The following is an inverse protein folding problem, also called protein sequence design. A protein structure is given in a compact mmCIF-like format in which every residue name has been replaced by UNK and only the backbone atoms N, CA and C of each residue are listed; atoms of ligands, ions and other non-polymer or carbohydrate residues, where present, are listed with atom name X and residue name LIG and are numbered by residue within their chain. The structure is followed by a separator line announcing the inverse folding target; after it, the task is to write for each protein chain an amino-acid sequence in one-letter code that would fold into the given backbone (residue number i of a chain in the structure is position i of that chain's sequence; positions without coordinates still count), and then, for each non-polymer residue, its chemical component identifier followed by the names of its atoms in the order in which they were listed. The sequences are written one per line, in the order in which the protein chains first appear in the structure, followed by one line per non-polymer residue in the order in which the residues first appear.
data_IF_718217193835
#
_entry.id   IF_718217193835
#
_cell.length_a   1.000
_cell.length_b   1.000
_cell.length_c   1.000
_cell.angle_alpha   90.00
_cell.angle_beta   90.00
_cell.angle_gamma   90.00
#
_symmetry.space_group_name_H-M   'P 1'
#
loop_
_entity.id
_entity.type
_entity.pdbx_description
1 polymer ?
#
# COMPACT_ATOMS: atom_id res chain seq x y z
N UNK A 1 11.22 -14.19 -12.86
CA UNK A 1 10.19 -14.76 -12.54
C UNK A 1 9.13 -13.82 -12.12
N UNK A 2 7.90 -14.07 -12.13
CA UNK A 2 6.86 -13.00 -11.69
C UNK A 2 6.76 -13.42 -10.02
N UNK A 3 6.28 -11.98 -9.15
CA UNK A 3 6.57 -11.83 -8.27
C UNK A 3 4.98 -12.36 -7.46
N UNK A 4 4.91 -13.62 -6.15
CA UNK A 4 3.45 -14.53 -5.71
C UNK A 4 3.66 -13.63 -4.12
N UNK A 5 2.53 -12.43 -5.20
CA UNK A 5 2.19 -11.62 -3.73
C UNK A 5 0.89 -12.17 -2.68
N UNK A 6 1.45 -11.89 -1.45
CA UNK A 6 0.51 -11.61 -0.14
C UNK A 6 -0.39 -10.41 -0.36
N UNK A 7 -1.37 -10.55 0.71
CA UNK A 7 -1.79 -9.16 0.62
C UNK A 7 -0.78 -8.57 1.34
N UNK A 8 -1.10 -6.95 1.40
CA UNK A 8 -0.27 -6.09 2.50
C UNK A 8 -0.68 -6.21 3.86
N UNK A 9 -1.95 -6.87 4.55
CA UNK A 9 -2.47 -6.78 5.69
C UNK A 9 -3.04 -8.28 5.89
N UNK A 10 -2.96 -8.53 7.14
CA UNK A 10 -3.33 -10.12 7.95
C UNK A 10 -4.53 -9.98 8.70
N UNK A 11 -5.44 -8.27 8.88
CA UNK A 11 -6.93 -8.40 9.10
C UNK A 11 -7.27 -7.25 8.46
N UNK A 12 -8.46 -7.41 7.90
CA UNK A 12 -9.12 -6.96 7.60
C UNK A 12 -10.70 -6.09 8.27
N UNK A 13 -10.81 -6.28 9.34
CA UNK A 13 -11.72 -5.80 9.94
C UNK A 13 -11.92 -4.25 10.13
N UNK A 14 -10.84 -3.90 9.80
CA UNK A 14 -11.04 -2.07 9.73
C UNK A 14 -10.85 -1.34 8.35
N UNK A 15 -11.08 -2.51 7.46
CA UNK A 15 -11.15 -2.40 6.22
C UNK A 15 -11.71 -1.47 5.51
N UNK A 16 -12.23 -0.48 5.25
CA UNK A 16 -13.38 0.71 5.07
C UNK A 16 -13.19 0.96 3.34
N UNK A 17 -12.66 0.54 2.88
CA UNK A 17 -13.02 0.71 1.34
C UNK A 17 -11.42 0.33 0.36
N UNK A 18 -12.14 -0.02 -0.59
CA UNK A 18 -10.80 -0.80 -1.86
C UNK A 18 -11.05 -0.11 -2.69
N UNK A 19 -9.78 1.22 -3.20
CA UNK A 19 -9.81 1.66 -4.93
C UNK A 19 -8.97 0.92 -5.34
N UNK A 20 -9.77 0.60 -6.75
CA UNK A 20 -8.84 -0.16 -7.42
C UNK A 20 -7.61 0.62 -8.90
N UNK A 21 -7.17 -0.29 -9.27
CA UNK A 21 -6.49 0.35 -10.27
C UNK A 21 -6.44 0.82 -11.49
N UNK A 22 -6.43 1.61 -12.18
CA UNK A 22 -6.87 1.72 -13.37
C UNK A 22 -7.15 3.20 -13.88
N UNK A 23 -7.70 3.69 -15.12
CA UNK A 23 -7.89 4.85 -15.50
C UNK A 23 -9.74 5.41 -14.57
N UNK A 24 -9.31 6.42 -13.78
CA UNK A 24 -10.28 6.95 -13.18
C UNK A 24 -11.02 8.37 -13.67
N UNK A 25 -10.73 9.17 -14.44
CA UNK A 25 -10.97 10.32 -15.37
C UNK A 25 -9.88 10.41 -16.60
N UNK A 26 -10.42 11.02 -17.33
CA UNK A 26 -9.62 11.00 -19.18
C UNK A 26 -8.06 12.18 -18.17
N UNK A 27 -7.52 12.22 -17.79
CA UNK A 27 -6.38 12.89 -16.80
C UNK A 27 -5.98 12.10 -15.67
N UNK A 28 -6.94 11.46 -15.29
CA UNK A 28 -6.07 10.68 -13.64
C UNK A 28 -6.16 8.92 -13.99
N UNK A 29 -4.80 8.71 -13.81
CA UNK A 29 -4.86 7.38 -13.70
C UNK A 29 -4.68 7.01 -12.55
N UNK A 30 -4.91 5.88 -11.69
CA UNK A 30 -4.63 5.19 -10.56
C UNK A 30 -3.66 4.18 -10.77
N UNK A 31 -2.53 4.16 -10.03
CA UNK A 31 -1.45 3.45 -10.58
C UNK A 31 -1.14 2.16 -9.18
N UNK A 32 -1.98 2.25 -8.65
CA UNK A 32 -2.25 1.18 -7.12
C UNK A 32 -3.48 0.99 -6.86
N UNK A 33 -3.50 0.22 -5.76
CA UNK A 33 -4.57 -0.29 -5.02
C UNK A 33 -4.38 0.33 -3.71
N UNK A 34 -5.63 0.91 -3.20
CA UNK A 34 -5.85 1.67 -1.92
C UNK A 34 -6.61 0.53 -1.06
N UNK A 35 -6.37 0.62 0.29
CA UNK A 35 -6.78 -0.22 0.94
C UNK A 35 -7.20 0.81 2.30
N UNK A 36 -8.31 1.27 2.23
CA UNK A 36 -8.69 2.19 3.27
C UNK A 36 -9.20 1.64 4.76
N UNK A 37 -9.12 2.45 5.53
CA UNK A 37 -9.26 1.67 6.94
C UNK A 37 -9.50 3.02 7.99
N UNK A 38 -10.87 2.16 8.71
CA UNK A 38 -11.22 3.44 9.56
C UNK A 38 -10.74 3.37 11.36
N UNK A 39 -9.59 2.61 11.40
CA UNK A 39 -8.92 2.17 12.49
C UNK A 39 -6.88 2.09 12.05
N UNK A 40 -6.50 1.87 13.36
CA UNK A 40 -5.21 1.61 13.21
C UNK A 40 -5.12 0.56 12.77
N UNK A 41 -3.91 0.44 11.48
CA UNK A 41 -4.12 -1.06 11.31
C UNK A 41 -2.42 -1.48 10.97
N UNK A 42 -2.11 -2.69 10.85
CA UNK A 42 -0.66 -3.23 11.01
C UNK A 42 -0.39 -3.64 9.50
N UNK A 43 0.63 -3.45 9.04
CA UNK A 43 0.81 -3.37 7.51
C UNK A 43 2.16 -4.14 6.98
N UNK A 44 2.02 -5.01 6.80
CA UNK A 44 2.79 -6.45 6.01
C UNK A 44 3.45 -6.24 5.01
N UNK A 45 4.80 -6.93 5.07
CA UNK A 45 5.75 -7.30 3.75
C UNK A 45 4.95 -8.39 2.95
N UNK A 46 4.28 -8.05 1.68
CA UNK A 46 3.56 -9.30 0.87
C UNK A 46 4.69 -10.33 0.01
N UNK A 47 6.06 -9.70 0.20
CA UNK A 47 6.82 -10.56 -0.37
C UNK A 47 7.93 -10.39 0.43
N UNK A 48 8.99 -10.90 1.01
CA UNK A 48 11.01 -10.95 1.03
C UNK A 48 11.65 -10.05 0.16
N UNK A 49 11.79 -9.18 0.38
CA UNK A 49 12.70 -8.23 -0.34
C UNK A 49 13.38 -7.64 0.67
N UNK A 50 14.24 -6.40 0.25
CA UNK A 50 15.23 -5.51 0.96
C UNK A 50 14.17 -4.12 0.88
N UNK A 51 14.34 -3.06 1.89
CA UNK A 51 14.30 -1.98 2.13
C UNK A 51 14.70 -1.68 1.33
N UNK A 52 14.67 -0.97 -0.17
CA UNK A 52 15.10 0.01 -0.74
C UNK A 52 15.25 1.36 0.01
N UNK A 53 13.70 1.92 0.35
CA UNK A 53 13.44 3.42 1.20
C UNK A 53 12.81 3.42 2.17
N UNK A 54 12.79 4.57 3.14
CA UNK A 54 11.70 4.97 3.69
C UNK A 54 11.39 6.66 3.75
N UNK A 55 11.17 7.03 2.71
CA UNK A 55 10.76 8.38 2.58
C UNK A 55 9.60 9.16 3.27
N UNK A 56 9.41 9.99 3.70
CA UNK A 56 8.70 10.81 4.15
C UNK A 56 8.73 12.44 3.93
N UNK A 57 7.25 12.55 3.40
CA UNK A 57 7.29 13.61 2.77
C UNK A 57 6.02 14.59 3.00
N UNK A 58 5.71 16.20 2.46
CA UNK A 58 4.51 16.25 2.25
C UNK A 58 4.30 16.44 0.69
N UNK A 59 3.39 15.24 0.46
CA UNK A 59 2.19 15.15 -0.89
C UNK A 59 1.55 16.46 -1.20
N UNK A 60 1.83 17.87 -1.83
CA UNK A 60 0.93 19.02 -2.17
C UNK A 60 0.00 18.43 -3.18
N UNK A 61 -0.02 16.88 -3.70
CA UNK A 61 -1.04 16.89 -4.37
C UNK A 61 -2.33 16.08 -3.71
N UNK A 62 -1.55 15.79 -2.29
CA UNK A 62 -2.64 15.08 -1.49
C UNK A 62 -3.18 15.21 -0.62
N UNK A 63 -2.33 16.59 -0.49
CA UNK A 63 -2.83 18.21 0.83
C UNK A 63 -2.31 17.12 2.38
N UNK A 64 -1.47 15.80 2.41
CA UNK A 64 -1.28 15.43 3.83
C UNK A 64 0.24 14.84 3.90
N UNK A 65 0.56 14.52 5.05
CA UNK A 65 2.44 14.45 4.82
C UNK A 65 2.17 12.58 4.46
N UNK A 66 3.12 12.00 4.81
CA UNK A 66 3.12 10.52 3.88
C UNK A 66 4.36 9.73 4.43
N UNK A 67 4.05 9.00 4.55
CA UNK A 67 5.35 7.99 4.37
C UNK A 67 5.71 7.00 3.62
N UNK A 68 6.50 6.46 2.80
CA UNK A 68 6.68 5.00 1.76
C UNK A 68 7.63 4.33 1.88
N UNK A 69 7.14 3.49 1.80
CA UNK A 69 8.21 1.77 2.37
C UNK A 69 7.97 1.88 1.00
N UNK A 70 9.30 1.19 0.29
CA UNK A 70 9.82 0.95 -1.05
C UNK A 70 10.61 -0.52 -0.88
N UNK A 71 9.95 -1.56 -1.34
CA UNK A 71 10.47 -2.94 -1.22
C UNK A 71 11.39 -3.22 -2.90
N UNK A 72 12.76 -3.44 -2.80
CA UNK A 72 13.56 -4.36 -3.84
C UNK A 72 13.41 -5.63 -3.81
N UNK A 73 12.67 -6.39 -4.61
CA UNK A 73 12.32 -7.64 -4.72
C UNK A 73 13.69 -8.01 -5.51
N UNK A 74 13.86 -7.48 -6.84
CA UNK A 74 15.16 -7.57 -7.41
C UNK A 74 14.87 -6.89 -8.50
N UNK A 75 16.05 -6.79 -9.68
CA UNK A 75 16.62 -5.80 -10.99
C UNK A 75 15.54 -5.17 -11.51
N UNK A 76 14.38 -6.40 -11.26
CA UNK A 76 13.05 -5.61 -12.26
C UNK A 76 11.94 -5.37 -11.47
N UNK A 77 12.05 -5.75 -10.65
CA UNK A 77 10.79 -5.98 -9.30
C UNK A 77 10.49 -5.05 -8.50
N UNK A 78 9.54 -4.21 -8.12
CA UNK A 78 9.85 -3.34 -6.98
C UNK A 78 8.17 -2.89 -6.56
N UNK A 79 8.33 -2.85 -4.80
CA UNK A 79 6.68 -2.85 -4.29
C UNK A 79 7.27 -1.31 -3.65
N UNK A 80 5.91 -0.70 -3.78
CA UNK A 80 6.07 0.66 -2.82
C UNK A 80 4.60 0.17 -1.84
N UNK A 81 4.68 1.10 -0.70
CA UNK A 81 3.39 1.09 -0.12
C UNK A 81 3.57 2.65 0.38
N UNK A 82 2.70 3.27 0.06
CA UNK A 82 2.83 4.56 0.58
C UNK A 82 1.43 4.76 1.91
N UNK A 83 2.40 4.77 3.07
CA UNK A 83 1.39 5.33 4.24
C UNK A 83 0.68 6.69 4.47
N UNK A 84 -0.38 7.14 3.92
CA UNK A 84 -1.39 7.77 3.62
C UNK A 84 -2.40 7.87 4.88
N UNK A 85 -1.64 8.51 6.31
CA UNK A 85 -2.08 8.08 7.59
C UNK A 85 -3.33 9.38 7.55
N UNK A 86 -3.33 10.14 6.68
CA UNK A 86 -4.38 11.39 6.49
C UNK A 86 -3.94 12.11 7.59
N UNK A 87 -2.55 12.62 7.35
CA UNK A 87 -2.22 13.50 8.57
C UNK A 87 -1.52 14.71 8.12
N UNK A 88 -2.63 15.77 8.47
CA UNK A 88 -3.02 17.37 8.21
C UNK A 88 -1.67 18.40 8.59
N UNK A 89 -0.97 17.52 9.54
CA UNK A 89 0.16 18.54 10.29
C UNK A 89 1.46 17.64 10.23
N UNK A 90 2.39 17.97 10.12
CA UNK A 90 3.87 17.77 10.09
C UNK A 90 4.04 16.85 11.56
N UNK A 91 3.13 17.18 13.18
CA UNK A 91 3.36 16.61 13.90
C UNK A 91 3.15 15.19 13.98
N UNK A 92 1.63 15.43 13.05
CA UNK A 92 1.18 13.76 12.63
C UNK A 92 1.68 13.11 11.43
N UNK A 93 2.63 13.88 10.52
CA UNK A 93 3.19 13.04 10.12
C UNK A 93 4.57 12.63 10.19
N UNK A 94 5.07 13.37 11.20
CA UNK A 94 6.14 12.30 12.46
C UNK A 94 6.06 10.96 13.13
N UNK A 95 4.47 11.29 13.31
CA UNK A 95 4.13 9.88 14.03
C UNK A 95 3.41 8.71 13.14
N UNK A 96 3.51 9.28 11.72
CA UNK A 96 3.20 7.91 11.01
C UNK A 96 4.48 7.38 10.61
N UNK A 97 5.89 8.29 10.70
CA UNK A 97 6.93 7.90 9.85
C UNK A 97 7.76 7.21 11.17
N UNK A 98 7.52 7.74 12.53
CA UNK A 98 7.94 6.69 13.54
C UNK A 98 7.58 5.22 13.75
N UNK A 99 6.09 5.41 13.04
CA UNK A 99 5.50 4.09 13.16
C UNK A 99 6.17 2.98 12.33
N UNK A 100 6.78 3.63 11.34
CA UNK A 100 7.76 2.45 10.22
C UNK A 100 8.54 1.42 11.23
N UNK A 101 8.62 0.37 11.08
CA UNK A 101 9.64 -0.72 12.02
C UNK A 101 11.14 -1.27 11.18
N UNK A 102 10.65 -0.88 10.04
CA UNK A 102 12.17 -0.97 9.56
C UNK A 102 12.84 -0.13 8.76
N UNK A 103 14.15 -0.26 8.37
CA UNK A 103 15.22 0.73 7.98
C UNK A 103 15.93 0.54 6.29
N UNK A 104 16.01 1.50 5.58
CA UNK A 104 16.54 1.19 4.70
C UNK A 104 17.87 0.18 4.54
N UNK A 105 17.90 -0.66 3.57
CA UNK A 105 18.94 -1.74 3.76
C UNK A 105 18.43 -3.25 4.34
N UNK A 106 17.38 -2.97 5.27
CA UNK A 106 16.80 -4.27 6.07
C UNK A 106 16.21 -5.39 5.19
N UNK A 107 16.68 -6.56 5.24
CA UNK A 107 15.92 -8.25 4.25
C UNK A 107 14.66 -7.86 5.58
N UNK A 108 13.33 -8.44 4.70
CA UNK A 108 12.20 -8.36 5.29
C UNK A 108 11.33 -9.58 4.91
N UNK A 109 11.08 -11.13 6.08
CA UNK A 109 10.20 -11.76 5.15
C UNK A 109 9.34 -11.67 5.45
N UNK A 110 8.18 -12.14 4.19
CA UNK A 110 6.70 -12.34 3.98
C UNK A 110 6.15 -12.27 5.45
N UNK A 111 4.87 -11.60 5.42
CA UNK A 111 4.04 -11.18 6.18
C UNK A 111 4.75 -10.83 7.63
N UNK A 112 6.39 -10.45 7.55
CA UNK A 112 6.76 -9.02 8.38
C UNK A 112 5.93 -8.11 8.38
N UNK A 113 5.82 -7.38 10.01
CA UNK A 113 5.90 -6.11 9.79
C UNK A 113 6.44 -5.12 10.03
N UNK A 114 5.92 -4.13 8.47
CA UNK A 114 6.86 -3.58 8.16
C UNK A 114 6.34 -2.01 8.69
N UNK A 115 5.30 -2.00 9.49
CA UNK A 115 4.92 -0.96 10.18
C UNK A 115 3.42 -0.72 10.28
N UNK A 116 2.76 0.15 11.32
CA UNK A 116 1.39 0.36 11.46
C UNK A 116 0.79 1.73 10.45
N UNK A 117 0.00 1.98 9.82
CA UNK A 117 -0.87 3.11 9.44
C UNK A 117 -1.77 3.17 10.10
N UNK A 118 -1.26 4.25 11.12
CA UNK A 118 -1.69 5.51 12.59
C UNK A 118 -3.09 6.01 11.19
N UNK A 119 -4.42 5.96 12.21
CA UNK A 119 -5.59 6.64 11.60
C UNK A 119 -5.87 8.04 11.97
N UNK A 120 -4.96 9.00 11.33
CA UNK A 120 -5.67 10.70 11.78
C UNK A 120 -7.04 10.97 10.82
N UNK A 121 -7.40 10.81 10.06
CA UNK A 121 -8.57 10.73 9.55
C UNK A 121 -9.24 10.01 8.39
N UNK A 122 -10.82 10.20 8.10
CA UNK A 122 -11.33 9.14 7.31
C UNK A 122 -10.78 9.33 5.97
N UNK A 123 -9.67 9.83 5.61
CA UNK A 123 -9.10 9.03 4.28
C UNK A 123 -7.66 8.71 4.88
N UNK A 124 -7.27 7.91 5.31
CA UNK A 124 -6.09 6.82 6.05
C UNK A 124 -6.35 5.91 5.27
N UNK A 125 -5.28 5.27 4.46
CA UNK A 125 -4.99 4.50 3.41
C UNK A 125 -3.79 3.80 3.15
N UNK A 126 -3.42 2.94 2.72
CA UNK A 126 -2.35 2.27 2.39
C UNK A 126 -2.55 2.39 0.74
N UNK A 127 -1.65 3.05 -0.22
CA UNK A 127 -1.72 3.17 -1.51
C UNK A 127 -0.22 1.88 -1.88
N UNK A 128 -1.17 0.94 -2.48
CA UNK A 128 -0.43 -0.39 -3.05
C UNK A 128 0.32 -0.32 -4.54
N UNK A 129 1.33 -0.21 -4.96
CA UNK A 129 1.91 -0.31 -5.82
C UNK A 129 2.86 -1.26 -5.95
N UNK A 130 2.79 -1.67 -7.43
CA UNK A 130 3.81 -3.11 -8.19
C UNK A 130 4.29 -1.93 -9.32
N UNK A 131 5.82 -2.14 -9.78
CA UNK A 131 6.34 -1.67 -11.10
C UNK A 131 7.20 -2.98 -10.91
N UNK A 132 7.41 -2.94 -12.42
CA UNK A 132 8.16 -4.06 -13.12
C UNK A 132 8.80 -2.75 -14.25
N UNK A 133 10.08 -2.97 -14.11
CA UNK A 133 11.41 -1.72 -14.97
C UNK A 133 10.84 -0.87 -14.96
N UNK A 134 10.20 -0.15 -13.89
CA UNK A 134 9.47 0.80 -13.89
C UNK A 134 8.38 1.29 -14.48
N UNK A 135 7.82 0.65 -14.72
CA UNK A 135 6.49 0.70 -15.20
C UNK A 135 5.44 0.15 -14.44
N UNK A 136 4.41 0.84 -13.72
CA UNK A 136 3.63 0.43 -12.63
C UNK A 136 2.44 -0.49 -13.06
N UNK A 137 2.26 -1.60 -12.95
CA UNK A 137 1.20 -2.71 -12.75
C UNK A 137 -0.08 -2.94 -11.67
N UNK A 138 -1.00 -3.69 -12.43
CA UNK A 138 -2.09 -3.69 -11.67
C UNK A 138 -1.74 -5.05 -10.53
N UNK A 139 -1.68 -4.81 -9.02
CA UNK A 139 -1.24 -5.26 -8.09
C UNK A 139 -1.90 -6.97 -8.00
N UNK A 140 -2.98 -6.72 -8.13
CA UNK A 140 -3.95 -8.13 -7.99
C UNK A 140 -3.90 -9.26 -8.99
N UNK A 141 -2.86 -8.32 -10.46
CA UNK A 141 -2.49 -9.60 -11.22
C UNK A 141 -1.32 -10.54 -10.79
N UNK A 142 -0.44 -10.02 -9.51
CA UNK A 142 0.35 -10.74 -9.10
C UNK A 142 0.17 -11.11 -7.83
N UNK A 143 -0.94 -11.08 -7.43
CA UNK A 143 -1.32 -11.73 -5.94
C UNK A 143 -1.81 -13.00 -6.01
N UNK A 144 -1.19 -14.09 -5.03
CA UNK A 144 -1.21 -15.45 -4.92
C UNK A 144 -2.67 -16.07 -4.95
N UNK A 145 -3.43 -16.95 -5.38
CA UNK A 145 -4.89 -17.71 -5.81
C UNK A 145 -5.28 -17.66 -4.44
N UNK A 146 -4.81 -17.62 -3.42
CA UNK A 146 -5.42 -17.36 -2.03
C UNK A 146 -5.72 -15.83 -1.52
N UNK A 147 -4.60 -14.81 -1.84
CA UNK A 147 -4.79 -13.64 -2.02
C UNK A 147 -5.68 -13.02 -2.76
N UNK A 148 -5.83 -13.54 -4.41
CA UNK A 148 -6.92 -12.73 -5.29
C UNK A 148 -8.40 -13.34 -4.94
N UNK A 149 -8.33 -14.56 -3.85
CA UNK A 149 -9.73 -15.20 -3.30
C UNK A 149 -10.37 -13.74 -2.12
N UNK A 150 -8.71 -13.63 -0.55
CA UNK A 150 -9.15 -13.11 -0.32
C UNK A 150 -9.39 -11.24 -0.25
N UNK A 151 -8.45 -10.79 -1.41
CA UNK A 151 -9.13 -9.53 -2.00
C UNK A 151 -10.39 -9.76 -2.84
N UNK A 152 -11.05 -10.78 -3.46
CA UNK A 152 -11.97 -10.42 -4.37
C UNK A 152 -13.60 -10.55 -3.52
N UNK A 153 -13.21 -11.48 -2.29
CA UNK A 153 -14.81 -11.34 -1.19
C UNK A 153 -14.44 -10.06 0.08
N UNK A 154 -13.49 -8.78 0.45
CA UNK A 154 -12.88 -8.00 0.68
C UNK A 154 -13.29 -6.94 -0.06
N UNK A 155 -13.03 -6.72 -1.76
CA UNK A 155 -13.47 -5.88 -2.66
C UNK A 155 -15.24 -5.94 -2.61
N UNK A 156 -15.87 -7.34 -2.74
CA UNK A 156 -17.30 -7.27 -3.04
C UNK A 156 -17.95 -6.16 -1.49
N UNK A 157 -17.33 -6.66 -0.27
CA UNK A 157 -18.01 -5.92 0.79
C UNK A 157 -17.49 -4.31 0.44
N UNK A 158 -16.70 -3.62 0.22
CA UNK A 158 -16.51 -2.74 0.72
C UNK A 158 -15.26 -1.60 -0.79
N UNK A 159 -16.04 -1.65 -1.85
CA UNK A 159 -15.29 -1.37 -3.04
C UNK A 159 -15.84 0.05 -3.21
N UNK A 160 -14.86 0.81 -3.47
CA UNK A 160 -15.12 2.13 -3.52
C UNK A 160 -14.88 2.44 -5.42
N UNK A 161 -14.56 1.68 -5.74
CA UNK A 161 -14.51 1.47 -7.40
C UNK A 161 -15.64 0.28 -8.50
N UNK A 162 -15.70 0.24 -9.64
CA UNK A 162 -16.64 -0.78 -10.40
C UNK A 162 -15.32 -1.65 -10.54
N UNK A 163 -13.78 -1.68 -10.35
CA UNK A 163 -13.45 -2.44 -11.12
C UNK A 163 -11.86 -1.95 -10.05
N UNK A 164 -11.32 -3.31 -9.68
CA UNK A 164 -9.85 -3.35 -9.69
C UNK A 164 -8.54 -3.26 -10.40
N UNK A 165 -8.79 -3.45 -11.47
CA UNK A 165 -7.98 -3.22 -12.59
C UNK A 165 -8.45 -3.19 -13.78
N UNK A 166 -8.43 -1.63 -14.46
CA UNK A 166 -8.88 -1.47 -15.84
C UNK A 166 -7.75 -0.63 -16.19
#
# INVERSE_FOLDING_TARGET
EDPALLLPMYDFSNNSYIYGYGQLTLDTFHNGIDFGVNSTTAIVAPHAAYVEAVDFWYNDKGGHWQTNVRLWLNHQWKIEIAFESWALNETYGQLQADAIRVNPGQYVEVNQTLGNLLYHGTGAHIHFMISFNNADLCPYTFFTPTSQSIFAAQFALVNYTAHWCM
#
